data_IF_253089322948
#
_entry.id   IF_253089322948
#
_cell.length_a   1.000
_cell.length_b   1.000
_cell.length_c   1.000
_cell.angle_alpha   90.00
_cell.angle_beta   90.00
_cell.angle_gamma   90.00
#
_symmetry.space_group_name_H-M   'P 1'
#
loop_
_entity.id
_entity.type
_entity.pdbx_description
1 polymer ?
#
# COMPACT_ATOMS: atom_id res chain seq x y z
N UNK A 1 -34.98 55.03 25.32
CA UNK A 1 -33.96 54.04 25.33
C UNK A 1 -33.74 52.89 23.89
N UNK A 2 -32.52 53.48 23.21
CA UNK A 2 -32.33 52.55 21.86
C UNK A 2 -31.14 52.38 21.85
N UNK A 3 -30.80 50.90 21.24
CA UNK A 3 -29.54 50.91 20.25
C UNK A 3 -28.72 49.98 20.88
N UNK A 4 -28.64 49.23 21.42
CA UNK A 4 -27.08 48.15 22.05
C UNK A 4 -27.42 46.83 21.06
N UNK A 5 -28.60 46.39 20.79
CA UNK A 5 -28.90 44.98 19.89
C UNK A 5 -27.73 45.41 18.60
N UNK A 6 -27.62 46.39 17.76
CA UNK A 6 -27.65 45.85 16.95
C UNK A 6 -26.11 46.01 16.79
N UNK A 7 -25.05 46.25 17.68
CA UNK A 7 -23.60 46.46 17.49
C UNK A 7 -23.00 44.91 18.06
N UNK A 8 -23.90 44.69 18.94
CA UNK A 8 -23.40 42.68 19.48
C UNK A 8 -23.64 42.21 17.95
N UNK A 9 -24.74 42.49 17.72
CA UNK A 9 -24.30 40.75 16.28
C UNK A 9 -24.01 41.68 15.48
N UNK A 10 -23.17 42.21 14.72
CA UNK A 10 -21.99 43.08 14.10
C UNK A 10 -20.80 42.89 14.37
N UNK A 11 -20.47 42.55 15.73
CA UNK A 11 -19.10 42.12 16.27
C UNK A 11 -19.44 40.36 15.81
N UNK A 12 -20.33 39.75 16.68
CA UNK A 12 -20.63 38.41 16.34
C UNK A 12 -20.31 37.91 14.96
N UNK A 13 -20.50 38.52 13.97
CA UNK A 13 -20.87 38.00 12.77
C UNK A 13 -19.37 38.28 11.93
N UNK A 14 -18.64 39.66 12.39
CA UNK A 14 -17.27 39.78 12.13
C UNK A 14 -16.06 38.83 12.31
N UNK A 15 -16.49 38.70 13.87
CA UNK A 15 -15.79 37.11 14.84
C UNK A 15 -15.67 36.13 14.26
N UNK A 16 -17.09 35.48 13.56
CA UNK A 16 -17.04 34.22 12.76
C UNK A 16 -17.20 34.11 11.93
N UNK A 17 -17.03 35.21 10.89
CA UNK A 17 -15.73 35.52 9.81
C UNK A 17 -14.95 35.41 9.59
N UNK A 18 -14.08 35.87 10.59
CA UNK A 18 -12.33 35.88 10.41
C UNK A 18 -11.81 34.54 11.16
N UNK A 19 -12.97 33.63 11.92
CA UNK A 19 -12.49 31.96 12.38
C UNK A 19 -12.93 31.08 11.22
N UNK A 20 -13.78 31.56 10.26
CA UNK A 20 -13.93 30.83 8.96
C UNK A 20 -12.39 30.81 7.60
N UNK A 21 -11.24 32.20 8.04
CA UNK A 21 -10.52 32.35 7.18
C UNK A 21 -9.30 31.38 7.98
N UNK A 22 -9.33 31.10 8.99
CA UNK A 22 -8.31 29.87 9.39
C UNK A 22 -8.26 28.50 9.16
N UNK A 23 -9.33 28.25 8.26
CA UNK A 23 -8.68 26.85 7.79
C UNK A 23 -8.49 26.43 6.56
N UNK A 24 -7.02 27.20 6.78
CA UNK A 24 -6.07 27.09 5.39
C UNK A 24 -5.51 25.38 5.02
N UNK A 25 -6.58 25.16 4.20
CA UNK A 25 -5.66 23.55 3.84
C UNK A 25 -4.41 23.58 4.35
N UNK A 26 -4.26 22.17 4.97
CA UNK A 26 -2.90 21.81 5.87
C UNK A 26 -2.35 21.21 4.90
N UNK A 27 -1.73 22.07 4.28
CA UNK A 27 -0.77 21.47 3.21
C UNK A 27 0.38 19.99 3.47
N UNK A 28 0.47 19.40 3.15
CA UNK A 28 0.95 18.14 2.77
C UNK A 28 2.25 18.41 3.30
N UNK A 29 3.21 18.10 4.81
CA UNK A 29 4.21 18.67 4.82
C UNK A 29 5.46 18.24 4.29
N UNK A 30 5.39 17.26 3.82
CA UNK A 30 6.22 16.26 2.85
C UNK A 30 6.22 17.46 1.15
N UNK A 31 5.33 17.27 0.71
CA UNK A 31 5.37 18.29 -0.46
C UNK A 31 5.86 19.35 -0.10
N UNK A 32 5.00 20.01 0.55
CA UNK A 32 5.90 21.81 1.00
C UNK A 32 7.23 21.76 1.01
N UNK A 33 7.72 20.84 1.39
CA UNK A 33 9.41 20.56 1.75
C UNK A 33 9.85 20.22 0.40
N UNK A 34 9.82 19.74 -0.83
CA UNK A 34 10.15 20.00 -1.62
C UNK A 34 9.72 21.02 -2.50
N UNK A 35 8.61 21.85 -2.73
CA UNK A 35 8.47 23.12 -2.70
C UNK A 35 9.32 24.27 -2.54
N UNK A 36 9.66 24.56 -1.31
CA UNK A 36 10.17 24.92 -0.84
C UNK A 36 11.70 24.77 -1.14
N UNK A 37 12.31 23.74 -0.64
CA UNK A 37 13.57 22.86 -1.26
C UNK A 37 13.72 23.73 -3.18
N UNK A 38 13.33 23.58 -3.86
CA UNK A 38 12.88 23.78 -5.01
C UNK A 38 13.12 25.36 -5.18
N UNK A 39 12.13 26.27 -4.85
CA UNK A 39 11.85 27.47 -4.52
C UNK A 39 13.63 27.97 -4.00
N UNK A 40 14.25 27.61 -3.34
CA UNK A 40 15.10 28.14 -2.69
C UNK A 40 16.71 27.68 -3.52
N UNK A 41 16.51 27.07 -4.36
CA UNK A 41 17.57 26.74 -5.23
C UNK A 41 17.53 27.73 -6.27
N UNK A 42 16.24 27.88 -6.83
CA UNK A 42 15.67 29.05 -7.85
C UNK A 42 16.60 30.33 -7.70
N UNK A 43 16.11 30.11 -6.55
CA UNK A 43 16.14 32.04 -5.99
C UNK A 43 17.58 32.10 -5.83
N UNK A 44 18.91 31.18 -5.45
CA UNK A 44 20.01 31.48 -5.24
C UNK A 44 20.23 31.53 -7.12
N UNK A 45 19.70 31.11 -8.18
CA UNK A 45 20.37 30.80 -9.12
C UNK A 45 20.07 32.09 -9.97
N UNK A 46 18.76 32.80 -9.24
CA UNK A 46 18.18 33.82 -9.97
C UNK A 46 17.45 33.81 -11.39
N UNK A 47 17.01 32.55 -11.36
CA UNK A 47 15.89 32.12 -11.90
C UNK A 47 14.59 32.05 -12.03
N UNK A 48 13.80 31.67 -12.62
CA UNK A 48 12.17 31.18 -12.61
C UNK A 48 11.98 29.53 -12.00
N UNK A 49 11.83 28.95 -11.45
CA UNK A 49 11.20 27.39 -11.10
C UNK A 49 10.18 26.89 -12.38
N UNK A 50 10.89 26.33 -12.62
CA UNK A 50 10.21 24.87 -13.83
C UNK A 50 8.85 24.29 -13.23
N UNK A 51 7.77 24.82 -13.96
CA UNK A 51 6.75 23.74 -13.29
C UNK A 51 6.55 22.26 -13.08
N UNK A 52 7.05 21.59 -12.11
CA UNK A 52 7.10 20.38 -11.52
C UNK A 52 5.63 19.40 -12.03
N UNK A 53 5.63 18.64 -13.32
CA UNK A 53 5.05 17.96 -13.90
C UNK A 53 3.51 16.95 -13.12
N UNK A 54 2.99 16.98 -13.40
CA UNK A 54 1.72 15.60 -12.30
C UNK A 54 2.44 14.57 -12.76
N UNK A 55 2.34 13.83 -11.71
CA UNK A 55 2.64 12.59 -12.04
C UNK A 55 2.01 11.37 -12.25
N UNK A 56 2.71 11.00 -12.87
CA UNK A 56 1.66 9.62 -13.98
C UNK A 56 1.97 8.51 -12.96
N UNK A 57 0.60 8.15 -12.64
CA UNK A 57 0.28 6.85 -11.81
C UNK A 57 -0.52 5.55 -12.68
N UNK A 58 -0.07 4.73 -12.23
CA UNK A 58 -0.53 3.27 -13.14
C UNK A 58 -1.66 3.35 -11.79
N UNK A 59 -3.05 3.45 -12.57
CA UNK A 59 -4.56 2.82 -11.40
C UNK A 59 -4.24 1.40 -11.40
N UNK A 60 -5.03 1.01 -10.24
CA UNK A 60 -5.65 -0.27 -9.86
C UNK A 60 -6.48 -0.41 -11.18
N UNK A 61 -6.23 -1.75 -11.37
CA UNK A 61 -8.09 -1.78 -12.49
C UNK A 61 -9.25 -2.45 -11.89
N UNK A 62 -9.90 -2.07 -12.60
CA UNK A 62 -11.45 -2.21 -12.06
C UNK A 62 -11.58 -3.57 -11.46
N UNK A 63 -12.68 -3.70 -10.28
CA UNK A 63 -12.81 -4.75 -9.53
C UNK A 63 -12.98 -5.83 -10.38
N UNK A 64 -14.34 -5.78 -11.38
CA UNK A 64 -14.63 -6.56 -12.50
C UNK A 64 -13.75 -7.73 -13.56
N UNK A 65 -12.84 -6.95 -13.49
CA UNK A 65 -11.79 -7.37 -14.72
C UNK A 65 -10.70 -8.28 -13.94
N UNK A 66 -10.54 -7.62 -12.23
CA UNK A 66 -10.10 -8.44 -10.98
C UNK A 66 -10.35 -10.25 -10.86
N UNK A 67 -11.81 -10.07 -10.87
CA UNK A 67 -12.46 -11.07 -10.18
C UNK A 67 -12.28 -12.63 -10.88
N UNK A 68 -11.65 -13.32 -10.41
CA UNK A 68 -11.53 -14.77 -10.79
C UNK A 68 -12.80 -15.32 -10.55
N UNK A 69 -13.35 -15.94 -11.32
CA UNK A 69 -14.67 -17.12 -11.59
C UNK A 69 -14.38 -18.09 -10.81
N UNK A 70 -15.31 -18.48 -9.90
CA UNK A 70 -15.02 -19.90 -9.40
C UNK A 70 -16.37 -20.92 -9.41
N UNK A 71 -15.91 -22.13 -9.53
CA UNK A 71 -16.61 -23.02 -10.35
C UNK A 71 -17.89 -23.10 -8.82
N UNK A 72 -18.54 -23.25 -8.96
CA UNK A 72 -19.97 -23.52 -7.65
C UNK A 72 -19.59 -24.93 -7.61
N UNK A 73 -19.38 -25.47 -6.08
CA UNK A 73 -19.16 -26.68 -5.37
C UNK A 73 -20.55 -26.56 -4.46
N UNK A 74 -21.35 -27.69 -4.72
CA UNK A 74 -22.31 -28.01 -3.87
C UNK A 74 -22.26 -29.07 -2.69
N UNK A 75 -22.88 -29.33 -1.81
CA UNK A 75 -22.51 -30.09 -0.99
C UNK A 75 -24.17 -30.76 -0.67
N UNK A 76 -25.29 -31.68 -0.67
CA UNK A 76 -26.19 -31.98 -1.14
C UNK A 76 -26.72 -31.59 0.33
N UNK A 77 -27.89 -31.87 0.98
CA UNK A 77 -28.92 -31.04 2.59
C UNK A 77 -28.10 -32.51 3.18
N UNK A 78 -28.05 -33.30 2.56
CA UNK A 78 -28.39 -35.09 3.41
C UNK A 78 -27.17 -35.52 3.66
N UNK A 79 -25.58 -34.91 2.71
CA UNK A 79 -24.80 -35.14 2.57
C UNK A 79 -23.86 -34.07 4.08
N UNK A 80 -24.47 -32.64 3.94
CA UNK A 80 -24.21 -31.69 4.97
C UNK A 80 -24.76 -32.22 6.32
N UNK A 81 -25.67 -33.01 6.46
CA UNK A 81 -26.13 -33.55 7.79
C UNK A 81 -25.13 -34.38 7.97
N UNK A 82 -24.48 -35.21 7.26
CA UNK A 82 -23.46 -36.53 7.79
C UNK A 82 -22.20 -35.57 8.07
N UNK A 83 -21.86 -35.03 8.02
CA UNK A 83 -20.68 -33.81 8.26
C UNK A 83 -21.16 -33.35 9.88
N UNK A 84 -21.84 -33.44 10.13
CA UNK A 84 -22.53 -32.90 11.80
C UNK A 84 -21.13 -33.38 12.77
N UNK A 85 -20.98 -34.67 12.43
CA UNK A 85 -19.72 -35.40 13.67
C UNK A 85 -18.38 -34.77 13.26
N UNK A 86 -17.94 -33.91 12.30
CA UNK A 86 -16.86 -33.33 11.78
C UNK A 86 -16.94 -31.61 12.37
N UNK A 87 -18.11 -31.24 12.63
CA UNK A 87 -18.42 -30.07 13.14
C UNK A 87 -18.95 -28.76 11.92
N UNK A 88 -19.17 -29.16 10.65
CA UNK A 88 -19.30 -28.85 9.46
C UNK A 88 -20.69 -28.35 9.43
N UNK A 89 -21.61 -28.96 9.56
CA UNK A 89 -23.09 -28.54 9.16
C UNK A 89 -23.65 -27.25 9.61
N UNK A 90 -23.10 -27.20 10.98
CA UNK A 90 -23.40 -25.75 11.10
C UNK A 90 -22.66 -24.49 10.30
N UNK A 91 -21.96 -24.51 9.82
CA UNK A 91 -20.59 -23.62 8.85
C UNK A 91 -21.21 -23.73 7.59
N UNK A 92 -21.89 -24.67 7.04
CA UNK A 92 -22.36 -25.14 6.20
C UNK A 92 -23.63 -24.43 5.58
N UNK A 93 -24.23 -24.62 6.86
CA UNK A 93 -25.89 -24.40 7.19
C UNK A 93 -26.02 -22.30 7.05
N UNK A 94 -24.99 -22.32 8.11
CA UNK A 94 -24.55 -20.25 8.24
C UNK A 94 -24.02 -19.91 6.57
N UNK A 95 -23.28 -20.36 6.06
CA UNK A 95 -22.86 -20.12 4.49
C UNK A 95 -24.22 -19.85 3.68
N UNK A 96 -25.17 -21.13 3.67
CA UNK A 96 -26.34 -21.01 2.81
C UNK A 96 -27.42 -20.13 3.54
N UNK A 97 -27.23 -19.68 4.34
CA UNK A 97 -28.26 -18.34 5.05
C UNK A 97 -28.19 -16.97 4.23
N UNK A 98 -29.48 -16.52 4.13
CA UNK A 98 -29.34 -15.06 3.41
C UNK A 98 -28.15 -14.65 3.73
N UNK A 99 -27.93 -13.88 5.00
CA UNK A 99 -26.55 -13.11 5.30
C UNK A 99 -25.40 -14.21 4.38
N UNK A 100 -25.01 -15.60 4.46
CA UNK A 100 -23.99 -16.23 4.10
C UNK A 100 -23.93 -15.48 2.74
N UNK A 101 -25.16 -15.89 2.18
CA UNK A 101 -24.55 -15.73 0.86
C UNK A 101 -24.34 -14.16 0.40
N UNK A 102 -24.38 -13.20 0.88
CA UNK A 102 -23.76 -11.57 0.51
C UNK A 102 -22.49 -11.36 1.67
N UNK A 103 -21.54 -12.27 2.07
CA UNK A 103 -20.85 -11.85 2.74
C UNK A 103 -19.51 -11.48 1.99
N UNK A 104 -19.09 -10.03 2.30
CA UNK A 104 -17.24 -9.56 1.62
C UNK A 104 -16.34 -10.55 1.62
N UNK A 105 -15.55 -10.28 0.98
CA UNK A 105 -14.69 -11.35 0.08
C UNK A 105 -13.38 -11.75 1.88
N UNK A 106 -13.39 -11.17 2.75
CA UNK A 106 -12.55 -11.52 3.98
C UNK A 106 -13.04 -12.76 4.49
N UNK A 107 -15.09 -12.15 4.77
CA UNK A 107 -15.64 -13.88 5.04
C UNK A 107 -15.48 -14.88 4.46
N UNK A 108 -15.90 -15.02 3.30
CA UNK A 108 -15.93 -16.08 2.06
C UNK A 108 -14.34 -16.55 2.34
N UNK A 109 -13.36 -15.70 2.16
CA UNK A 109 -11.92 -16.73 2.58
C UNK A 109 -11.76 -17.33 3.53
N UNK A 110 -12.59 -17.03 4.89
CA UNK A 110 -12.56 -17.49 6.56
C UNK A 110 -13.17 -18.34 6.61
N UNK A 111 -14.10 -18.91 5.89
CA UNK A 111 -15.68 -19.64 5.33
C UNK A 111 -14.23 -21.17 4.80
N UNK A 112 -14.10 -20.27 3.61
CA UNK A 112 -12.93 -21.49 3.07
C UNK A 112 -12.08 -21.92 3.33
N UNK A 113 -11.28 -21.33 4.34
CA UNK A 113 -10.57 -21.55 5.27
C UNK A 113 -10.69 -22.95 6.44
N UNK A 114 -11.96 -22.25 6.93
CA UNK A 114 -12.77 -23.11 8.03
C UNK A 114 -13.24 -24.68 7.46
N UNK A 115 -13.72 -24.24 6.35
CA UNK A 115 -14.78 -25.74 5.76
C UNK A 115 -13.45 -26.47 5.39
N UNK A 116 -12.26 -26.25 4.48
CA UNK A 116 -11.06 -26.96 3.91
C UNK A 116 -10.40 -27.43 4.53
N UNK A 117 -10.10 -27.21 6.27
CA UNK A 117 -9.41 -27.73 7.46
C UNK A 117 -10.31 -28.59 8.45
N UNK A 118 -11.41 -28.21 8.09
CA UNK A 118 -12.71 -28.63 9.09
C UNK A 118 -12.88 -30.51 8.26
N UNK A 119 -12.77 -29.88 6.52
CA UNK A 119 -13.01 -31.35 5.98
C UNK A 119 -11.58 -32.28 5.51
N UNK A 120 -10.59 -31.66 6.00
CA UNK A 120 -9.72 -32.57 6.13
C UNK A 120 -9.43 -33.35 7.20
N UNK A 121 -9.89 -32.70 8.24
CA UNK A 121 -10.11 -33.56 9.78
C UNK A 121 -11.40 -34.73 9.88
N UNK A 122 -12.43 -34.25 8.76
CA UNK A 122 -13.22 -35.04 8.58
C UNK A 122 -12.54 -35.96 8.27
N UNK A 123 -12.11 -36.71 6.94
CA UNK A 123 -12.01 -37.41 6.10
C UNK A 123 -11.19 -38.25 6.75
N UNK A 124 -10.08 -37.74 7.94
CA UNK A 124 -9.38 -38.99 8.73
C UNK A 124 -9.98 -39.43 10.31
N UNK A 125 -11.45 -38.97 10.36
CA UNK A 125 -11.88 -39.06 11.12
C UNK A 125 -13.07 -40.68 10.43
N UNK A 126 -13.46 -40.33 9.32
CA UNK A 126 -13.80 -41.31 8.86
C UNK A 126 -13.72 -43.09 8.25
N UNK A 127 -14.08 -43.72 7.82
CA UNK A 127 -13.48 -45.13 7.19
C UNK A 127 -12.59 -44.79 6.02
N UNK A 128 -11.91 -45.44 5.78
CA UNK A 128 -11.29 -44.80 4.16
C UNK A 128 -11.92 -45.70 3.23
N UNK A 129 -13.21 -46.78 3.39
CA UNK A 129 -13.61 -47.42 2.26
C UNK A 129 -15.36 -46.75 2.69
N UNK A 130 -15.67 -45.31 2.99
CA UNK A 130 -16.96 -45.31 3.07
C UNK A 130 -17.29 -44.20 1.76
N UNK A 131 -18.63 -44.63 1.65
CA UNK A 131 -19.18 -43.85 0.38
C UNK A 131 -18.95 -42.68 0.49
N UNK A 132 -18.83 -41.76 1.22
CA UNK A 132 -18.80 -40.58 2.46
C UNK A 132 -17.49 -40.05 1.77
N UNK A 133 -16.38 -41.15 2.23
CA UNK A 133 -15.29 -40.46 1.94
C UNK A 133 -15.07 -40.34 0.23
N UNK A 134 -15.51 -41.22 -0.31
CA UNK A 134 -15.22 -41.54 -1.87
C UNK A 134 -15.69 -39.87 -2.41
N UNK A 135 -16.91 -39.26 -1.63
CA UNK A 135 -17.71 -38.45 -2.31
C UNK A 135 -16.95 -36.84 -1.90
N UNK A 136 -16.34 -36.59 -0.60
CA UNK A 136 -15.44 -35.81 -0.15
C UNK A 136 -14.37 -35.65 -0.43
N UNK A 137 -13.56 -36.28 -0.84
CA UNK A 137 -12.20 -36.46 -1.43
C UNK A 137 -12.14 -35.68 -2.34
N UNK A 138 -13.27 -35.77 -3.94
CA UNK A 138 -13.28 -34.99 -4.82
C UNK A 138 -13.48 -33.24 -4.48
N UNK A 139 -13.94 -33.47 -3.71
CA UNK A 139 -14.62 -32.14 -3.69
C UNK A 139 -13.35 -31.27 -2.12
N UNK A 140 -12.60 -31.59 -1.55
CA UNK A 140 -11.85 -30.99 -0.66
C UNK A 140 -10.42 -30.88 -1.46
N UNK A 141 -10.29 -31.42 -2.44
CA UNK A 141 -9.05 -31.55 -3.89
C UNK A 141 -9.44 -30.34 -4.67
N UNK A 142 -10.81 -30.14 -5.20
CA UNK A 142 -11.33 -28.99 -6.07
C UNK A 142 -11.24 -27.91 -5.28
N UNK A 143 -11.77 -27.75 -4.21
CA UNK A 143 -11.72 -26.49 -2.71
C UNK A 143 -10.38 -25.85 -2.82
N UNK A 144 -9.24 -27.28 -2.65
CA UNK A 144 -8.06 -26.68 -2.31
C UNK A 144 -7.47 -26.06 -3.72
N UNK A 145 -7.79 -26.38 -4.84
CA UNK A 145 -6.93 -25.88 -6.00
C UNK A 145 -7.77 -24.57 -6.17
N UNK A 146 -9.15 -24.15 -5.56
CA UNK A 146 -9.68 -22.94 -6.18
C UNK A 146 -9.13 -21.87 -4.93
N UNK A 147 -8.49 -22.35 -3.33
CA UNK A 147 -8.18 -21.39 -2.89
C UNK A 147 -7.17 -19.85 -3.07
N UNK A 148 -6.30 -20.81 -3.90
CA UNK A 148 -5.33 -19.43 -4.59
C UNK A 148 -6.27 -18.25 -5.72
N UNK A 149 -7.12 -18.76 -6.08
CA UNK A 149 -8.27 -17.58 -6.91
C UNK A 149 -9.32 -16.78 -5.55
N UNK A 150 -9.50 -17.77 -4.56
CA UNK A 150 -10.26 -16.90 -3.57
C UNK A 150 -9.13 -16.03 -2.69
N UNK A 151 -8.08 -15.87 -2.41
CA UNK A 151 -7.12 -15.10 -1.99
C UNK A 151 -6.72 -14.22 -2.67
N UNK A 152 -7.17 -14.28 -4.19
CA UNK A 152 -6.52 -13.21 -5.15
C UNK A 152 -8.08 -12.43 -5.53
N UNK A 153 -9.00 -13.16 -5.06
CA UNK A 153 -10.43 -12.30 -5.24
C UNK A 153 -10.29 -11.35 -3.49
N UNK A 154 -9.86 -12.17 -2.67
CA UNK A 154 -9.95 -10.96 -1.37
C UNK A 154 -8.94 -9.76 -1.32
N UNK A 155 -7.74 -10.15 -1.82
CA UNK A 155 -6.84 -9.03 -2.16
C UNK A 155 -7.36 -7.71 -3.10
N UNK A 156 -7.07 -8.67 -4.33
CA UNK A 156 -7.80 -7.39 -5.44
C UNK A 156 -9.09 -7.17 -5.51
N UNK A 157 -10.27 -7.97 -5.03
CA UNK A 157 -11.48 -7.56 -5.29
C UNK A 157 -12.18 -7.00 -3.67
N UNK A 158 -11.37 -7.22 -3.01
CA UNK A 158 -11.86 -6.78 -1.66
C UNK A 158 -11.73 -5.38 -0.99
N UNK A 159 -12.85 -4.89 -0.54
CA UNK A 159 -12.76 -3.57 -0.27
C UNK A 159 -11.44 -3.14 0.61
N UNK A 160 -11.14 -3.69 1.28
CA UNK A 160 -10.19 -3.22 2.43
C UNK A 160 -8.50 -3.65 1.89
N UNK A 161 -8.35 -4.09 1.14
CA UNK A 161 -7.24 -4.12 -0.24
C UNK A 161 -6.90 -3.38 -0.80
N UNK A 162 -8.38 -3.36 -1.54
CA UNK A 162 -8.82 -2.51 -2.62
C UNK A 162 -8.40 -0.71 -2.28
N UNK A 163 -8.61 -0.30 -0.78
CA UNK A 163 -8.47 1.08 0.21
C UNK A 163 -6.79 0.76 -0.22
N UNK A 164 -6.03 0.15 0.54
CA UNK A 164 -4.70 -0.43 0.44
C UNK A 164 -4.12 -0.31 -0.66
N UNK A 165 -4.51 -0.64 -1.73
CA UNK A 165 -3.95 -0.45 -3.29
C UNK A 165 -4.16 0.44 -4.62
N UNK A 166 -5.41 1.39 -4.05
CA UNK A 166 -5.55 2.67 -5.14
C UNK A 166 -4.82 3.84 -4.52
N UNK A 167 -4.40 4.11 -5.77
CA UNK A 167 -2.62 5.03 -5.30
C UNK A 167 -4.07 6.23 -4.58
N UNK A 168 -2.57 7.29 -3.82
CA UNK A 168 -3.06 8.06 -3.27
C UNK A 168 -2.80 9.21 -3.29
N UNK A 169 -2.86 10.45 -3.18
CA UNK A 169 -2.63 11.95 -4.07
C UNK A 169 -1.99 12.70 -3.13
N UNK A 170 -1.79 12.22 -1.50
CA UNK A 170 -0.53 12.63 -0.88
C UNK A 170 0.44 12.35 -0.26
N UNK A 171 1.59 12.58 -0.36
CA UNK A 171 2.68 11.94 0.14
C UNK A 171 3.01 11.79 1.65
N UNK A 172 2.87 10.18 1.84
CA UNK A 172 2.88 9.93 3.47
C UNK A 172 3.76 10.55 4.17
N UNK A 173 2.81 10.97 5.27
CA UNK A 173 3.58 11.45 6.31
C UNK A 173 4.40 10.79 7.22
N UNK A 174 5.49 11.25 7.17
CA UNK A 174 7.53 10.62 7.49
C UNK A 174 7.08 10.53 9.00
N UNK A 175 6.24 11.50 10.10
CA UNK A 175 6.17 11.15 11.56
C UNK A 175 5.07 10.22 11.75
N UNK A 176 4.66 9.82 10.79
CA UNK A 176 2.98 8.70 10.95
C UNK A 176 3.70 7.38 11.31
N UNK A 177 4.64 6.87 11.60
CA UNK A 177 4.67 5.06 11.44
C UNK A 177 3.92 4.40 11.92
N UNK A 178 2.53 4.56 12.85
CA UNK A 178 1.60 3.74 13.09
C UNK A 178 1.10 3.02 12.24
N UNK A 179 0.67 3.68 11.05
CA UNK A 179 -0.23 2.91 9.71
C UNK A 179 0.68 1.90 9.26
N UNK A 180 1.80 2.60 9.04
CA UNK A 180 3.04 1.35 8.39
C UNK A 180 3.24 0.24 9.04
N UNK A 181 3.18 0.21 10.98
CA UNK A 181 3.97 -0.94 11.18
C UNK A 181 2.31 -1.95 11.31
N UNK A 182 1.07 -1.19 11.22
CA UNK A 182 -0.25 -1.93 11.34
C UNK A 182 -0.61 -2.64 9.88
N UNK A 183 -0.01 -1.81 8.96
CA UNK A 183 0.08 -2.20 7.69
C UNK A 183 0.62 -3.13 7.40
N UNK A 184 1.77 -3.26 7.57
CA UNK A 184 3.19 -4.15 7.43
C UNK A 184 2.53 -5.45 8.49
N UNK A 185 2.01 -5.44 9.45
CA UNK A 185 1.86 -6.75 10.62
C UNK A 185 0.45 -7.52 9.25
N UNK A 186 -0.48 -6.63 9.56
CA UNK A 186 -1.32 -7.38 8.55
C UNK A 186 -1.24 -7.72 7.19
N UNK A 187 -0.60 -7.42 6.62
CA UNK A 187 0.23 -8.13 4.94
C UNK A 187 0.90 -9.04 5.26
N UNK A 188 1.77 -8.58 6.79
CA UNK A 188 2.46 -10.41 6.72
C UNK A 188 2.00 -11.33 7.32
N UNK A 189 0.63 -11.17 8.07
CA UNK A 189 -0.18 -11.92 8.68
C UNK A 189 -1.25 -12.96 7.28
N UNK A 190 -1.19 -12.03 6.36
CA UNK A 190 -1.47 -12.52 5.28
C UNK A 190 -0.79 -13.50 4.37
N UNK A 191 0.57 -12.97 4.31
CA UNK A 191 1.59 -13.97 3.13
C UNK A 191 1.58 -15.03 3.89
N UNK A 192 1.61 -15.19 5.47
CA UNK A 192 1.61 -16.86 6.10
C UNK A 192 0.47 -17.32 6.28
N UNK A 193 -0.55 -16.66 6.02
CA UNK A 193 -1.84 -17.74 5.17
C UNK A 193 -1.65 -17.83 4.07
N UNK A 194 -1.71 -17.43 3.31
CA UNK A 194 -0.96 -17.97 2.08
C UNK A 194 -0.14 -18.92 1.92
N UNK A 195 0.66 -18.08 2.58
CA UNK A 195 1.88 -19.50 2.66
C UNK A 195 1.58 -20.77 3.01
N UNK A 196 0.73 -20.99 4.19
CA UNK A 196 0.44 -22.26 5.06
C UNK A 196 -0.77 -22.64 4.09
N UNK A 197 -1.55 -22.53 3.87
CA UNK A 197 -2.83 -22.76 3.15
C UNK A 197 -2.83 -23.09 1.71
N UNK A 198 -1.54 -22.79 0.61
CA UNK A 198 -1.41 -22.78 -0.78
C UNK A 198 -0.75 -23.27 -1.10
N UNK A 199 0.42 -22.86 -0.71
CA UNK A 199 1.67 -23.51 -0.33
C UNK A 199 1.91 -24.78 0.19
N UNK A 200 1.67 -25.18 0.94
CA UNK A 200 1.20 -26.26 1.87
C UNK A 200 0.12 -26.86 2.33
N UNK A 201 0.47 -28.65 2.59
CA UNK A 201 -0.87 -28.70 2.93
C UNK A 201 -1.09 -28.65 4.56
N UNK A 202 -2.64 -27.70 4.82
CA UNK A 202 -2.39 -27.82 6.56
C UNK A 202 -2.71 -29.21 6.96
N UNK A 203 -2.02 -29.22 8.24
CA UNK A 203 -1.96 -30.63 9.27
C UNK A 203 -3.63 -30.77 8.83
N UNK A 204 -4.25 -31.56 9.66
CA UNK A 204 -5.93 -31.89 10.00
C UNK A 204 -6.16 -31.16 11.59
N UNK A 205 -7.19 -29.85 11.54
CA UNK A 205 -6.87 -29.47 12.82
C UNK A 205 -8.26 -30.11 13.68
N UNK A 206 -8.35 -30.19 14.72
CA UNK A 206 -9.85 -29.87 15.41
C UNK A 206 -10.81 -28.91 14.95
N UNK A 207 -11.85 -29.01 15.00
CA UNK A 207 -13.18 -27.72 14.63
C UNK A 207 -12.64 -26.52 15.72
N UNK A 208 -12.97 -27.19 17.07
CA UNK A 208 -12.96 -25.86 17.83
C UNK A 208 -11.43 -24.98 18.11
N UNK A 209 -10.50 -25.77 17.41
CA UNK A 209 -9.20 -25.07 17.54
C UNK A 209 -8.79 -24.18 15.88
N UNK A 210 -9.52 -24.45 15.22
CA UNK A 210 -9.76 -23.93 13.87
C UNK A 210 -10.29 -22.60 13.75
N UNK A 211 -11.47 -22.34 14.29
CA UNK A 211 -12.11 -21.13 14.50
C UNK A 211 -11.11 -20.18 15.53
N UNK A 212 -10.85 -20.44 16.27
CA UNK A 212 -9.12 -19.35 16.83
C UNK A 212 -8.06 -19.05 15.84
N UNK A 213 -7.53 -19.97 14.97
CA UNK A 213 -6.35 -19.90 14.35
C UNK A 213 -7.03 -18.63 12.83
N UNK A 214 -8.44 -18.64 12.95
CA UNK A 214 -8.66 -17.72 11.29
C UNK A 214 -9.18 -15.87 12.13
N UNK A 215 -9.48 -16.33 13.49
CA UNK A 215 -9.93 -15.30 14.11
C UNK A 215 -9.58 -13.90 13.69
N UNK A 216 -7.89 -13.73 13.60
CA UNK A 216 -7.36 -12.57 13.77
C UNK A 216 -7.48 -12.17 11.46
N UNK A 217 -7.72 -13.15 11.02
CA UNK A 217 -7.80 -12.11 9.75
C UNK A 217 -8.99 -11.47 10.02
N UNK A 218 -9.99 -11.07 10.64
CA UNK A 218 -10.87 -10.45 10.22
C UNK A 218 -10.65 -8.88 11.31
N UNK A 219 -9.53 -9.10 12.28
CA UNK A 219 -8.85 -8.21 12.62
C UNK A 219 -8.55 -7.61 11.69
N UNK A 220 -7.28 -8.10 11.27
CA UNK A 220 -5.96 -7.48 10.31
C UNK A 220 -6.35 -6.74 9.17
N UNK A 221 -7.70 -7.15 8.74
CA UNK A 221 -8.71 -6.81 7.63
C UNK A 221 -9.07 -5.51 8.31
N UNK A 222 -9.73 -5.08 9.61
CA UNK A 222 -10.60 -3.92 9.94
C UNK A 222 -9.38 -2.93 9.50
N UNK A 223 -8.61 -3.24 10.12
CA UNK A 223 -7.05 -2.55 10.74
C UNK A 223 -6.43 -1.60 9.09
N UNK A 224 -6.18 -2.11 7.91
CA UNK A 224 -6.29 -1.96 7.10
C UNK A 224 -7.28 -1.28 6.08
N UNK A 225 -8.45 -1.73 6.09
CA UNK A 225 -9.47 -0.95 6.01
C UNK A 225 -9.68 0.69 6.40
N UNK A 226 -9.38 0.88 7.82
CA UNK A 226 -9.27 2.10 7.98
C UNK A 226 -7.82 3.39 7.58
N UNK A 227 -6.91 2.79 6.70
CA UNK A 227 -5.83 3.29 6.18
C UNK A 227 -6.00 3.09 4.68
N UNK A 228 -4.75 4.10 4.25
CA UNK A 228 -4.74 3.90 2.58
C UNK A 228 -2.87 4.01 2.66
N UNK A 229 -2.08 3.71 3.53
CA UNK A 229 -0.99 3.79 3.89
C UNK A 229 -0.58 3.42 2.57
N UNK A 230 -0.91 2.25 2.02
CA UNK A 230 0.04 1.17 1.03
C UNK A 230 0.27 2.28 -0.49
N UNK A 231 -1.37 2.45 -0.84
CA UNK A 231 -1.48 3.44 -1.88
C UNK A 231 -0.37 4.88 -1.68
N UNK A 232 -0.62 5.33 -0.55
CA UNK A 232 0.09 6.60 -0.24
C UNK A 232 1.80 6.71 -0.58
N UNK A 233 2.44 5.22 -0.45
CA UNK A 233 3.31 4.71 -0.19
C UNK A 233 3.74 4.39 -1.67
N UNK A 234 2.98 4.09 -2.89
CA UNK A 234 3.68 3.91 -3.93
C UNK A 234 3.01 5.33 -4.89
N UNK A 235 1.97 5.94 -4.34
CA UNK A 235 2.58 7.76 -5.06
C UNK A 235 3.61 8.57 -4.18
N UNK A 236 3.91 8.28 -3.04
CA UNK A 236 5.13 9.16 -2.52
C UNK A 236 6.18 8.54 -3.65
N UNK A 237 6.14 7.50 -3.53
CA UNK A 237 7.95 7.07 -4.67
C UNK A 237 7.67 7.73 -6.04
N UNK A 238 6.31 7.80 -6.63
CA UNK A 238 6.33 8.42 -8.04
C UNK A 238 6.26 9.57 -8.04
N UNK A 239 5.67 10.11 -7.06
CA UNK A 239 5.75 11.86 -7.08
C UNK A 239 6.78 12.36 -6.56
N UNK A 240 8.18 11.82 -5.61
CA UNK A 240 9.10 11.78 -4.81
C UNK A 240 10.14 11.74 -6.27
N UNK A 241 10.07 10.64 -7.14
CA UNK A 241 10.78 10.76 -8.21
C UNK A 241 10.48 11.95 -9.37
N UNK A 242 9.10 12.44 -9.99
CA UNK A 242 8.95 13.58 -10.25
C UNK A 242 9.33 14.50 -9.54
N UNK A 243 9.72 15.21 -8.61
CA UNK A 243 10.17 16.21 -8.00
C UNK A 243 11.88 16.02 -8.05
N UNK A 244 12.48 14.93 -7.74
CA UNK A 244 13.92 14.67 -8.02
C UNK A 244 14.46 15.18 -9.30
N UNK A 245 13.71 14.33 -10.69
CA UNK A 245 13.95 14.99 -11.68
C UNK A 245 13.65 16.25 -11.94
N UNK A 246 12.98 16.90 -11.42
CA UNK A 246 12.48 18.21 -12.44
C UNK A 246 13.67 19.23 -11.63
N UNK A 247 13.94 19.03 -10.62
CA UNK A 247 15.05 19.68 -9.87
C UNK A 247 16.27 19.68 -10.45
N UNK A 248 16.56 18.10 -10.77
CA UNK A 248 17.85 17.88 -11.31
C UNK A 248 18.29 18.48 -12.59
N UNK A 249 17.60 18.03 -13.23
CA UNK A 249 17.28 18.68 -14.47
C UNK A 249 17.31 19.99 -14.89
N UNK A 250 16.71 20.79 -13.82
CA UNK A 250 16.79 22.33 -13.66
C UNK A 250 18.10 22.54 -13.21
N UNK A 251 18.56 21.74 -12.22
CA UNK A 251 19.94 22.15 -11.54
C UNK A 251 21.18 22.03 -12.81
N UNK A 252 20.87 21.07 -13.76
CA UNK A 252 21.86 20.28 -14.83
C UNK A 252 21.83 21.86 -15.77
N UNK A 253 20.65 21.90 -16.63
CA UNK A 253 20.65 23.25 -17.63
C UNK A 253 20.78 24.58 -16.82
N UNK A 254 21.24 24.75 -15.59
CA UNK A 254 21.95 25.95 -15.19
C UNK A 254 23.33 25.66 -14.49
N UNK A 255 24.08 24.90 -14.92
CA UNK A 255 25.14 24.81 -14.16
C UNK A 255 26.24 26.18 -14.30
N UNK A 256 26.30 26.48 -15.56
CA UNK A 256 26.87 27.82 -16.47
C UNK A 256 26.50 29.17 -15.27
N UNK A 257 25.88 29.11 -14.48
CA UNK A 257 25.49 30.12 -13.49
C UNK A 257 26.09 29.52 -12.08
N UNK A 258 26.72 28.46 -11.79
CA UNK A 258 27.24 28.41 -10.51
C UNK A 258 29.03 28.45 -11.28
N UNK A 259 29.77 29.50 -10.44
CA UNK A 259 30.50 29.65 -10.87
C UNK A 259 31.96 29.19 -10.12
N UNK A 260 32.74 28.74 -9.63
CA UNK A 260 33.82 27.73 -9.05
C UNK A 260 35.10 27.65 -9.41
N UNK A 261 36.00 28.71 -8.81
CA UNK A 261 37.65 28.63 -9.17
C UNK A 261 38.37 29.96 -8.22
N UNK A 262 39.62 30.19 -8.73
CA UNK A 262 40.56 31.07 -8.39
C UNK A 262 39.62 32.49 -9.08
N UNK A 263 39.82 33.34 -8.42
CA UNK A 263 39.20 34.46 -9.12
C UNK A 263 38.03 34.96 -9.28
N UNK A 264 36.92 33.85 -9.14
CA UNK A 264 35.75 33.65 -9.51
C UNK A 264 34.35 33.93 -8.35
N UNK A 265 33.77 34.41 -8.84
CA UNK A 265 32.22 35.17 -6.98
C UNK A 265 31.78 33.96 -7.29
N UNK A 266 32.19 33.05 -6.02
CA UNK A 266 31.83 31.76 -5.66
C UNK A 266 30.41 31.96 -4.78
N UNK A 267 29.70 33.06 -4.58
CA UNK A 267 28.46 33.55 -3.75
C UNK A 267 27.22 32.71 -4.05
N UNK A 268 27.01 32.15 -5.94
CA UNK A 268 26.24 31.41 -5.34
C UNK A 268 26.40 29.99 -5.40
N UNK A 269 27.51 29.58 -5.17
CA UNK A 269 27.83 28.16 -4.71
C UNK A 269 28.24 28.13 -3.38
N UNK A 270 28.38 29.00 -2.61
CA UNK A 270 28.46 29.08 -1.05
C UNK A 270 27.07 29.05 -0.76
N UNK A 271 26.39 30.04 -1.35
CA UNK A 271 24.52 29.90 -1.08
C UNK A 271 23.97 28.92 -1.42
N UNK A 272 24.42 27.57 -2.50
CA UNK A 272 23.71 26.60 -3.06
C UNK A 272 24.30 25.46 -2.02
N UNK A 273 25.16 25.74 -1.12
CA UNK A 273 25.73 25.00 -0.34
C UNK A 273 25.16 24.55 0.70
N UNK A 274 24.87 26.28 1.13
CA UNK A 274 23.43 26.53 2.37
C UNK A 274 22.49 25.55 2.20
N UNK A 275 21.61 26.08 0.67
CA UNK A 275 20.66 25.21 0.54
C UNK A 275 20.75 23.89 1.03
N UNK A 276 21.86 23.24 -0.06
CA UNK A 276 21.89 21.39 -0.08
C UNK A 276 21.51 21.17 1.79
N UNK A 277 22.20 21.88 2.63
CA UNK A 277 22.53 21.25 3.80
C UNK A 277 21.46 21.60 4.37
N UNK A 278 20.69 22.88 4.34
CA UNK A 278 19.65 23.02 5.56
C UNK A 278 17.84 22.98 4.87
N UNK A 279 18.00 22.45 3.64
CA UNK A 279 16.69 21.63 3.12
C UNK A 279 16.59 20.37 2.39
N UNK A 280 17.60 20.36 1.91
CA UNK A 280 17.91 18.75 0.95
C UNK A 280 18.38 17.71 2.45
N UNK A 281 19.30 18.19 2.72
CA UNK A 281 19.76 17.05 3.91
C UNK A 281 19.33 17.05 5.01
N UNK A 282 18.58 17.92 5.87
CA UNK A 282 17.77 18.20 6.81
C UNK A 282 16.23 17.89 6.57
N UNK A 283 15.50 17.81 5.49
CA UNK A 283 14.36 17.43 5.30
C UNK A 283 13.77 16.72 3.91
N UNK A 284 14.72 16.82 2.84
CA UNK A 284 14.28 15.82 1.65
C UNK A 284 15.25 14.68 1.94
N UNK A 285 16.82 14.41 2.10
CA UNK A 285 17.24 13.30 2.13
C UNK A 285 16.49 12.49 3.29
N UNK A 286 16.22 12.84 4.19
CA UNK A 286 15.51 12.42 5.68
C UNK A 286 14.20 11.75 5.05
N UNK A 287 13.43 12.20 4.40
CA UNK A 287 12.03 11.93 3.97
C UNK A 287 12.51 10.67 2.71
N UNK A 288 13.27 10.55 2.06
CA UNK A 288 13.81 9.94 0.80
C UNK A 288 13.93 8.62 1.82
N UNK A 289 14.35 8.74 2.98
CA UNK A 289 15.38 7.34 3.36
C UNK A 289 14.09 6.71 4.35
N UNK A 290 13.31 7.45 4.64
CA UNK A 290 11.97 6.98 5.09
C UNK A 290 11.25 6.29 4.25
N UNK A 291 11.04 6.62 3.17
CA UNK A 291 10.00 6.04 1.82
C UNK A 291 10.92 4.60 2.14
N UNK A 292 12.05 4.67 1.20
CA UNK A 292 13.62 3.81 1.08
C UNK A 292 13.42 2.80 2.40
N UNK A 293 13.43 2.90 3.34
CA UNK A 293 13.30 1.61 4.19
C UNK A 293 11.83 1.10 4.75
N UNK A 294 10.79 2.18 4.04
CA UNK A 294 9.21 1.31 4.73
C UNK A 294 9.27 0.42 3.41
N UNK A 295 9.70 0.91 1.92
CA UNK A 295 9.65 -0.16 0.95
C UNK A 295 9.97 -1.22 0.78
N UNK A 296 11.36 -1.17 1.56
CA UNK A 296 12.23 -2.38 1.73
C UNK A 296 12.02 -3.32 2.23
N UNK A 297 10.81 -2.92 3.42
CA UNK A 297 10.34 -3.86 4.48
C UNK A 297 9.19 -4.48 3.67
N UNK A 298 8.17 -3.45 3.02
CA UNK A 298 7.11 -4.18 2.86
C UNK A 298 7.29 -4.88 1.66
N UNK A 299 7.61 -4.40 0.61
CA UNK A 299 8.08 -4.90 -0.80
C UNK A 299 8.48 -6.83 -1.06
N UNK A 300 8.95 -7.13 -0.03
CA UNK A 300 9.41 -8.61 -0.18
C UNK A 300 7.67 -9.31 0.65
N UNK A 301 7.17 -8.67 1.13
CA UNK A 301 5.54 -9.26 1.69
C UNK A 301 5.00 -9.45 0.86
N UNK A 302 4.84 -8.00 -0.02
CA UNK A 302 3.55 -8.20 -1.21
C UNK A 302 4.27 -9.37 -2.39
N UNK A 303 5.76 -9.25 -2.74
CA UNK A 303 6.32 -10.49 -3.38
C UNK A 303 5.96 -11.98 -2.95
N UNK A 304 6.04 -12.09 -1.92
CA UNK A 304 5.91 -13.29 -1.20
C UNK A 304 4.23 -13.87 -1.34
N UNK A 305 3.67 -12.84 -1.32
CA UNK A 305 1.93 -13.52 -1.72
C UNK A 305 1.71 -13.07 -3.20
N UNK A 306 2.09 -12.51 -4.19
CA UNK A 306 1.80 -12.32 -5.49
C UNK A 306 2.94 -13.66 -5.80
N UNK A 307 3.67 -14.40 -5.46
CA UNK A 307 4.42 -15.21 -6.50
C UNK A 307 4.45 -16.30 -6.14
N UNK A 308 3.35 -17.05 -4.72
CA UNK A 308 2.47 -18.07 -4.52
C UNK A 308 1.28 -18.20 -5.01
N UNK A 309 0.74 -16.89 -4.91
CA UNK A 309 -0.50 -16.58 -6.09
C UNK A 309 -0.33 -17.07 -7.11
N UNK A 310 0.69 -16.71 -7.86
CA UNK A 310 0.75 -16.83 -9.45
C UNK A 310 1.61 -18.20 -9.86
N UNK A 311 1.34 -19.55 -9.02
CA UNK A 311 1.31 -20.79 -9.18
C UNK A 311 0.29 -21.48 -9.94
N UNK A 312 -1.02 -20.68 -9.73
CA UNK A 312 -2.19 -21.26 -9.84
C UNK A 312 -2.52 -20.76 -11.56
N UNK A 313 -3.68 -20.93 -11.85
CA UNK A 313 -4.37 -20.77 -13.38
C UNK A 313 -4.52 -19.17 -13.03
N UNK A 314 -4.16 -18.17 -12.55
CA UNK A 314 -4.98 -17.10 -12.34
C UNK A 314 -4.76 -16.06 -13.54
N UNK A 315 -5.83 -15.70 -13.79
CA UNK A 315 -5.89 -14.45 -15.57
C UNK A 315 -5.61 -13.04 -14.81
N UNK A 316 -4.35 -12.82 -15.31
CA UNK A 316 -3.83 -11.78 -14.75
C UNK A 316 -4.22 -10.78 -16.49
N UNK A 317 -4.91 -9.53 -16.14
CA UNK A 317 -5.09 -8.41 -17.06
C UNK A 317 -3.54 -8.06 -17.84
N UNK A 318 -3.39 -7.25 -19.11
CA UNK A 318 -2.15 -6.15 -19.13
C UNK A 318 -2.02 -5.43 -18.27
N UNK A 319 -3.39 -4.55 -17.86
CA UNK A 319 -3.45 -3.66 -17.04
C UNK A 319 -2.79 -3.82 -15.41
N UNK A 320 -3.45 -5.22 -15.01
CA UNK A 320 -2.86 -5.45 -13.90
C UNK A 320 -1.68 -5.79 -13.87
N UNK A 321 -1.10 -6.63 -15.07
CA UNK A 321 0.07 -6.84 -14.75
C UNK A 321 1.24 -5.51 -15.07
N UNK A 322 0.94 -4.53 -15.83
CA UNK A 322 1.90 -3.41 -15.51
C UNK A 322 1.57 -2.80 -14.00
N UNK A 323 0.18 -2.85 -13.30
CA UNK A 323 0.21 -2.73 -12.15
C UNK A 323 1.15 -3.35 -10.98
N UNK A 324 1.41 -4.86 -11.31
CA UNK A 324 1.98 -5.60 -10.30
C UNK A 324 3.54 -5.06 -10.39
N UNK A 325 3.92 -4.84 -11.88
CA UNK A 325 5.50 -4.55 -12.23
C UNK A 325 5.72 -3.41 -11.99
N UNK A 326 4.74 -2.32 -12.12
CA UNK A 326 4.69 -0.83 -11.35
C UNK A 326 5.67 -0.97 -9.70
N UNK A 327 4.73 -1.58 -8.65
CA UNK A 327 4.28 -1.49 -7.81
C UNK A 327 4.82 -2.55 -6.72
N UNK A 328 4.46 -3.79 -7.09
CA UNK A 328 4.73 -4.62 -6.66
C UNK A 328 6.05 -5.68 -6.64
N UNK A 329 6.33 -5.52 -8.17
CA UNK A 329 7.79 -5.59 -8.91
C UNK A 329 8.59 -4.49 -8.61
N UNK A 330 8.41 -3.60 -8.23
CA UNK A 330 9.59 -2.49 -7.39
C UNK A 330 9.99 -1.66 -8.82
N UNK A 331 9.05 -1.55 -9.63
CA UNK A 331 9.94 -0.42 -11.23
C UNK A 331 9.51 0.98 -10.57
N UNK A 332 8.76 1.30 -10.03
CA UNK A 332 8.29 2.50 -9.51
C UNK A 332 9.51 2.96 -8.34
N UNK A 333 10.32 1.79 -7.71
CA UNK A 333 11.22 1.99 -6.09
C UNK A 333 12.41 2.41 -7.10
N UNK A 334 12.44 1.43 -8.08
CA UNK A 334 14.00 1.48 -8.96
C UNK A 334 14.07 2.88 -9.91
N UNK A 335 12.86 3.10 -9.97
CA UNK A 335 12.85 4.58 -10.73
C UNK A 335 13.22 5.91 -9.38
N UNK A 336 12.27 5.75 -8.47
CA UNK A 336 12.86 6.71 -7.16
C UNK A 336 14.16 6.43 -6.79
N UNK A 337 15.01 5.38 -6.86
CA UNK A 337 16.55 4.60 -6.53
C UNK A 337 17.36 5.47 -7.22
N UNK A 338 17.03 5.30 -8.86
CA UNK A 338 18.00 5.99 -10.09
C UNK A 338 17.49 8.17 -9.71
N UNK A 339 16.23 8.37 -9.65
CA UNK A 339 16.46 9.72 -9.45
C UNK A 339 16.85 10.00 -7.91
N UNK A 340 16.84 9.34 -6.71
CA UNK A 340 17.69 10.40 -5.74
C UNK A 340 19.61 10.20 -6.16
N UNK A 341 20.05 8.85 -6.95
CA UNK A 341 21.65 8.91 -7.18
C UNK A 341 22.03 10.00 -8.25
N UNK A 342 20.86 10.29 -9.11
CA UNK A 342 21.29 11.29 -9.88
C UNK A 342 20.97 12.63 -9.48
N UNK A 343 20.25 12.72 -8.37
CA UNK A 343 20.39 14.06 -7.47
C UNK A 343 21.19 14.24 -7.08
N UNK A 344 21.79 13.21 -6.55
CA UNK A 344 23.02 13.08 -5.35
C UNK A 344 24.31 13.12 -5.72
N UNK A 345 24.66 12.69 -6.98
CA UNK A 345 25.75 12.79 -8.07
C UNK A 345 25.68 14.55 -8.55
N UNK A 346 24.80 15.27 -8.67
CA UNK A 346 24.55 16.64 -9.26
C UNK A 346 25.48 17.06 -7.60
N UNK A 347 24.67 17.00 -6.99
CA UNK A 347 25.62 17.86 -5.29
C UNK A 347 27.35 17.00 -5.22
N UNK A 348 27.18 16.12 -5.61
CA UNK A 348 29.35 15.52 -5.61
C UNK A 348 29.89 16.53 -6.66
N UNK A 349 29.36 16.52 -7.99
CA UNK A 349 29.67 17.02 -8.80
C UNK A 349 30.17 18.35 -8.45
N UNK A 350 29.42 18.97 -7.82
CA UNK A 350 29.49 20.70 -7.84
C UNK A 350 30.37 21.00 -6.20
N UNK A 351 30.28 20.06 -5.35
CA UNK A 351 31.22 19.82 -4.24
C UNK A 351 32.66 19.40 -4.55
N UNK A 352 32.68 19.08 -5.67
CA UNK A 352 34.29 18.59 -6.06
C UNK A 352 34.80 19.64 -7.32
N UNK A 353 34.01 19.99 -7.82
CA UNK A 353 34.00 21.39 -8.78
C UNK A 353 34.65 22.95 -7.99
N UNK A 354 33.81 23.01 -6.50
CA UNK A 354 33.92 24.19 -5.90
C UNK A 354 34.79 24.08 -4.93
N UNK A 355 34.99 22.97 -4.74
CA UNK A 355 36.50 22.41 -3.62
C UNK A 355 35.39 22.80 -2.01
N UNK A 356 34.69 22.27 -1.58
CA UNK A 356 33.78 22.30 -0.71
C UNK A 356 34.21 21.16 0.07
N UNK A 357 34.45 20.94 1.21
CA UNK A 357 34.34 19.73 2.27
C UNK A 357 33.35 19.47 2.69
N UNK A 358 32.75 18.15 2.41
CA UNK A 358 31.58 17.21 2.98
C UNK A 358 31.66 17.58 4.30
N UNK A 359 30.22 17.68 5.27
CA UNK A 359 30.49 17.74 7.00
C UNK A 359 30.96 19.36 7.17
N UNK A 360 31.39 20.32 6.52
CA UNK A 360 31.99 21.36 7.15
C UNK A 360 31.00 22.63 6.99
#
# INVERSE_FOLDING_TARGET
>A
MPNTFNSTLKTFTLALGLVLLLAGCKQNSSEAAFDNYHQRLTNVLDIDPTPVPNTNVLPLPQKRDLNQALPDIRIGLLDAYELRQCGLFQLIAERNSILGKVQDKTRSLQYELLFLNGLSYCLTQLKPDSDLVAELTPIYQQKQQQLPMIFWNMIFTGEEWRKQLTLGHELVDSEKNSEFLTSLSAFSYVADLVNNNVTTTPAPIAPTLIEKKYQDLLHHQQQIYNSRYLGDLFYSLARTTTWLNAITAQLNANQDLILCGNNMNQQKAKYLRNVFYKFYVADIQRYLAHLDSQYQQIQPVLQQIHQQLSQAPIQVTPDMQGYIDAYINGEAYRQFHQATLDHVKFWQRLFKQCNFKVGQ
#
